data_IF_098153913793
#
_entry.id   IF_098153913793
#
_cell.length_a   1.000
_cell.length_b   1.000
_cell.length_c   1.000
_cell.angle_alpha   90.00
_cell.angle_beta   90.00
_cell.angle_gamma   90.00
#
_symmetry.space_group_name_H-M   'P 1'
#
loop_
_entity.id
_entity.type
_entity.pdbx_description
1 polymer ?
#
# COMPACT_ATOMS: atom_id res chain seq x y z
N UNK A 1 15.12 -14.40 37.17
CA UNK A 1 16.05 -13.56 36.79
C UNK A 1 16.17 -13.10 35.63
N UNK A 2 15.31 -12.50 34.65
CA UNK A 2 15.73 -11.11 34.40
C UNK A 2 14.70 -10.62 34.30
N UNK A 3 13.86 -9.40 34.33
CA UNK A 3 12.67 -8.80 34.91
C UNK A 3 11.99 -8.19 33.82
N UNK A 4 10.57 -8.65 33.92
CA UNK A 4 9.41 -7.62 32.73
C UNK A 4 9.79 -5.78 32.37
N UNK A 5 8.75 -5.68 32.07
CA UNK A 5 7.49 -5.58 31.10
C UNK A 5 8.10 -4.59 30.12
N UNK A 6 7.16 -4.45 28.67
CA UNK A 6 7.07 -3.53 28.11
C UNK A 6 6.16 -4.21 26.92
N UNK A 7 5.03 -4.67 26.95
CA UNK A 7 3.86 -4.28 25.74
C UNK A 7 3.88 -2.76 25.61
N UNK A 8 4.76 -2.24 25.14
CA UNK A 8 4.62 -0.75 24.50
C UNK A 8 3.70 -1.11 23.38
N UNK A 9 2.15 -0.91 23.32
CA UNK A 9 1.38 -0.46 22.37
C UNK A 9 2.30 0.86 21.81
N UNK A 10 2.52 0.23 20.30
CA UNK A 10 3.04 1.36 19.24
C UNK A 10 1.95 2.56 19.24
N UNK A 11 1.14 3.07 19.73
CA UNK A 11 0.31 4.33 19.35
C UNK A 11 0.90 5.40 18.77
N UNK A 12 0.90 4.85 17.34
CA UNK A 12 1.47 5.67 16.11
C UNK A 12 0.36 6.88 16.37
N UNK A 13 0.75 8.02 16.91
CA UNK A 13 -0.21 8.95 16.66
C UNK A 13 -0.33 9.76 15.22
N UNK A 14 -1.48 9.34 14.62
CA UNK A 14 -2.70 10.33 14.05
C UNK A 14 -4.13 10.24 14.10
N UNK A 15 -4.63 11.56 14.09
CA UNK A 15 -5.61 11.69 14.69
C UNK A 15 -7.32 11.22 14.19
N UNK A 16 -8.01 11.21 14.99
CA UNK A 16 -9.31 10.64 15.08
C UNK A 16 -10.04 9.23 14.84
N UNK A 17 -9.20 8.09 14.86
CA UNK A 17 -9.81 6.48 15.39
C UNK A 17 -8.66 5.88 15.53
N UNK A 18 -9.03 5.30 17.05
CA UNK A 18 -7.75 4.30 17.78
C UNK A 18 -8.22 3.28 17.46
N UNK A 19 -8.00 2.10 16.38
CA UNK A 19 -8.00 1.13 16.08
C UNK A 19 -6.87 0.26 16.73
N UNK A 20 -7.13 -1.06 17.08
CA UNK A 20 -5.80 -1.85 17.54
C UNK A 20 -4.99 -1.99 16.58
N UNK A 21 -3.77 -1.95 17.01
CA UNK A 21 -2.47 -2.17 16.30
C UNK A 21 -2.41 -3.51 15.88
N UNK A 22 -2.76 -4.22 15.06
CA UNK A 22 -2.80 -5.28 14.03
C UNK A 22 -1.41 -5.77 14.00
N UNK A 23 -1.11 -6.61 15.12
CA UNK A 23 0.19 -7.17 14.78
C UNK A 23 0.65 -8.11 12.96
N UNK A 24 1.71 -7.13 12.68
CA UNK A 24 2.16 -6.94 11.23
C UNK A 24 3.33 -7.98 11.39
N UNK A 25 3.49 -8.80 10.32
CA UNK A 25 4.03 -9.93 10.53
C UNK A 25 5.66 -9.29 9.69
N UNK A 26 6.49 -10.27 9.97
CA UNK A 26 8.03 -9.87 9.52
C UNK A 26 7.99 -9.50 7.91
N UNK A 27 7.21 -10.25 7.06
CA UNK A 27 7.07 -10.35 5.70
C UNK A 27 5.94 -9.50 5.05
N UNK A 28 6.49 -9.02 3.90
CA UNK A 28 5.84 -7.50 3.24
C UNK A 28 4.56 -8.03 3.21
N UNK A 29 3.56 -6.95 3.14
CA UNK A 29 2.31 -7.30 2.81
C UNK A 29 1.71 -6.76 1.58
N UNK A 30 0.61 -7.19 0.77
CA UNK A 30 0.09 -6.57 -0.59
C UNK A 30 -0.89 -7.31 -1.48
N UNK A 31 -2.08 -6.03 -1.02
CA UNK A 31 -3.10 -6.48 -1.11
C UNK A 31 -3.43 -5.19 -2.19
N UNK A 32 -5.03 -5.14 -2.80
CA UNK A 32 -5.62 -4.55 -3.41
C UNK A 32 -6.02 -4.30 -4.58
N UNK A 33 -6.46 -6.03 -5.12
CA UNK A 33 -6.07 -6.52 -6.65
C UNK A 33 -7.70 -6.47 -6.85
N UNK A 34 -8.16 -6.92 -5.82
CA UNK A 34 -9.80 -6.87 -5.33
C UNK A 34 -10.84 -5.67 -5.52
N UNK A 35 -9.99 -4.40 -4.94
CA UNK A 35 -10.58 -2.73 -5.29
C UNK A 35 -11.01 -1.81 -6.32
N UNK A 36 -12.20 -1.75 -6.41
CA UNK A 36 -12.09 -0.77 -7.68
C UNK A 36 -11.79 0.69 -7.40
N UNK A 37 -12.05 1.31 -6.13
CA UNK A 37 -12.29 2.59 -5.60
C UNK A 37 -11.17 3.19 -4.84
N UNK A 38 -10.55 4.49 -5.03
CA UNK A 38 -9.63 4.84 -3.83
C UNK A 38 -10.36 4.92 -2.24
N UNK A 39 -11.49 4.66 -2.47
CA UNK A 39 -11.88 4.79 -0.66
C UNK A 39 -11.55 3.72 -0.21
N UNK A 40 -11.88 2.39 -0.97
CA UNK A 40 -11.46 0.84 -0.93
C UNK A 40 -10.14 0.84 0.07
N UNK A 41 -9.10 1.52 -0.94
CA UNK A 41 -7.31 1.44 -0.70
C UNK A 41 -7.00 2.11 0.35
N UNK A 42 -8.35 3.21 0.94
CA UNK A 42 -7.68 4.49 1.57
C UNK A 42 -7.53 3.58 2.89
N UNK A 43 -8.65 2.60 3.39
CA UNK A 43 -8.97 1.65 4.58
C UNK A 43 -7.72 0.87 5.10
N UNK A 44 -6.35 0.68 3.88
CA UNK A 44 -5.72 -0.19 3.70
C UNK A 44 -4.20 0.94 4.12
N UNK A 45 -4.26 2.03 3.29
CA UNK A 45 -3.39 3.14 3.00
C UNK A 45 -2.74 3.87 4.52
N UNK A 46 -4.18 4.50 4.97
CA UNK A 46 -4.21 5.44 5.77
C UNK A 46 -3.63 4.56 7.11
N UNK A 47 -4.30 3.60 7.35
CA UNK A 47 -3.30 2.94 9.15
C UNK A 47 -2.44 1.88 8.27
N UNK A 48 -1.28 1.97 7.17
CA UNK A 48 -0.43 1.38 6.88
C UNK A 48 -0.29 -0.31 6.99
N UNK A 49 -1.30 -0.76 6.48
CA UNK A 49 -1.75 -2.38 6.95
C UNK A 49 -1.10 -2.82 5.61
N UNK A 50 -0.59 -1.99 4.27
CA UNK A 50 0.36 -2.73 3.65
C UNK A 50 1.74 -2.31 3.20
N UNK A 51 2.55 -2.80 2.01
CA UNK A 51 4.02 -2.51 1.92
C UNK A 51 3.70 -1.92 0.44
N UNK A 52 3.00 -2.97 -0.08
CA UNK A 52 2.36 -2.71 -1.76
C UNK A 52 0.94 -2.84 -1.87
N UNK A 53 0.70 -1.45 -2.71
CA UNK A 53 -0.39 -1.85 -3.50
C UNK A 53 -0.66 -2.54 -4.49
N UNK A 54 -1.51 -3.36 -4.38
CA UNK A 54 -2.06 -4.04 -5.77
C UNK A 54 -2.79 -3.67 -6.59
N UNK A 55 -2.80 -2.46 -7.77
CA UNK A 55 -3.85 -2.21 -8.35
C UNK A 55 -4.22 -2.92 -9.53
N UNK A 56 -5.42 -2.83 -9.87
CA UNK A 56 -5.52 -3.42 -11.32
C UNK A 56 -6.15 -2.16 -11.60
N UNK A 57 -6.17 -2.05 -13.25
CA UNK A 57 -6.56 -1.04 -13.96
C UNK A 57 -7.53 -1.25 -14.37
N UNK A 58 -8.27 -2.38 -14.73
CA UNK A 58 -10.16 -2.96 -15.09
C UNK A 58 -10.11 -3.22 -13.68
N UNK A 59 -10.00 -3.25 -12.57
CA UNK A 59 -10.90 -3.52 -11.43
C UNK A 59 -11.18 -2.11 -11.16
N UNK A 60 -10.16 -1.21 -10.50
CA UNK A 60 -10.37 0.17 -10.41
C UNK A 60 -11.08 0.80 -11.62
N UNK A 61 -11.71 2.01 -11.41
CA UNK A 61 -12.66 2.38 -12.57
C UNK A 61 -11.78 3.35 -13.32
N UNK A 62 -10.71 2.67 -13.83
CA UNK A 62 -9.88 3.06 -15.00
C UNK A 62 -8.26 4.12 -14.33
N UNK A 63 -7.40 4.26 -15.71
CA UNK A 63 -6.45 5.19 -15.10
C UNK A 63 -6.41 6.08 -14.42
N UNK A 64 -7.47 6.58 -14.34
CA UNK A 64 -7.82 8.36 -13.78
C UNK A 64 -8.18 7.99 -12.32
N UNK A 65 -8.67 6.68 -11.59
CA UNK A 65 -9.08 6.16 -10.33
C UNK A 65 -7.43 5.94 -10.11
N UNK A 66 -7.04 5.11 -11.02
CA UNK A 66 -5.65 4.38 -10.48
C UNK A 66 -4.44 5.47 -10.04
N UNK A 67 -4.99 6.66 -11.21
CA UNK A 67 -3.65 7.97 -10.27
C UNK A 67 -3.80 8.07 -8.82
N UNK A 68 -4.94 8.38 -8.54
CA UNK A 68 -5.68 8.65 -7.42
C UNK A 68 -5.37 7.91 -6.27
N UNK A 69 -5.45 6.36 -6.82
CA UNK A 69 -4.72 5.56 -5.71
C UNK A 69 -3.01 5.82 -5.63
N UNK A 70 -2.39 5.26 -6.93
CA UNK A 70 -1.25 5.96 -6.91
C UNK A 70 -0.70 7.14 -5.83
N UNK A 71 -0.93 8.38 -5.82
CA UNK A 71 -0.78 9.32 -5.53
C UNK A 71 -1.30 9.14 -3.83
N UNK A 72 -2.20 8.71 -3.23
CA UNK A 72 -2.47 8.24 -2.20
C UNK A 72 -0.95 7.04 -1.88
N UNK A 73 -0.85 6.13 -2.31
CA UNK A 73 0.19 5.12 -1.75
C UNK A 73 1.73 5.76 -1.81
N UNK A 74 1.93 7.13 -2.99
CA UNK A 74 3.34 7.89 -3.15
C UNK A 74 3.24 8.46 -1.42
N UNK A 75 2.15 8.83 -0.49
CA UNK A 75 2.52 10.18 0.28
C UNK A 75 2.81 9.33 1.37
N UNK A 76 2.06 8.26 1.89
CA UNK A 76 2.23 6.77 2.69
C UNK A 76 3.83 6.03 2.19
N UNK A 77 4.37 6.31 1.49
CA UNK A 77 5.70 5.88 0.85
C UNK A 77 5.40 4.13 0.62
N UNK A 78 4.22 3.66 0.13
CA UNK A 78 3.28 2.25 -0.67
C UNK A 78 3.82 2.30 -1.81
N UNK A 79 4.54 0.87 -1.98
CA UNK A 79 4.84 1.18 -3.45
C UNK A 79 3.68 0.52 -4.33
N UNK A 80 3.64 0.73 -5.55
CA UNK A 80 2.45 0.01 -6.48
C UNK A 80 2.93 -1.10 -7.07
N UNK A 81 1.80 -2.31 -7.20
CA UNK A 81 2.37 -3.30 -7.92
C UNK A 81 0.99 -3.33 -8.67
N UNK A 82 1.07 -3.10 -10.12
CA UNK A 82 -0.13 -3.26 -10.87
C UNK A 82 -0.21 -4.95 -11.13
N UNK A 83 -1.34 -5.13 -10.73
CA UNK A 83 -2.30 -5.83 -11.16
C UNK A 83 -2.74 -6.37 -12.78
N UNK A 84 -2.83 -7.34 -13.65
CA UNK A 84 -3.15 -7.24 -14.50
C UNK A 84 -3.68 -9.11 -15.59
N UNK A 85 -4.63 -9.73 -14.95
CA UNK A 85 -5.03 -10.80 -15.39
C UNK A 85 -6.19 -10.88 -16.48
N UNK A 86 -6.19 -9.43 -17.34
CA UNK A 86 -7.67 -9.36 -18.35
C UNK A 86 -6.93 -8.94 -19.80
N UNK A 87 -5.84 -9.33 -19.40
CA UNK A 87 -5.67 -9.38 -21.53
C UNK A 87 -4.43 -7.81 -22.08
N UNK A 88 -3.97 -8.12 -23.25
CA UNK A 88 -3.44 -7.37 -23.71
C UNK A 88 -3.58 -5.69 -23.63
N UNK A 89 -4.94 -5.15 -23.73
CA UNK A 89 -5.36 -3.69 -23.60
C UNK A 89 -4.84 -3.57 -22.12
N UNK A 90 -5.71 -4.15 -20.74
CA UNK A 90 -5.04 -3.91 -19.41
C UNK A 90 -3.60 -3.96 -19.03
N UNK A 91 -2.90 -4.96 -20.14
CA UNK A 91 -1.35 -4.73 -19.96
C UNK A 91 -0.70 -3.57 -20.38
N UNK A 92 -1.04 -3.07 -21.77
CA UNK A 92 -0.40 -1.86 -21.84
C UNK A 92 -0.67 -0.96 -20.73
N UNK A 93 -2.44 -0.52 -20.40
CA UNK A 93 -2.82 0.44 -19.33
C UNK A 93 -1.82 0.69 -18.10
N UNK A 94 -1.58 -1.20 -17.52
CA UNK A 94 -1.14 -0.80 -16.07
C UNK A 94 0.65 -0.94 -16.81
N UNK A 95 0.95 -1.17 -17.97
CA UNK A 95 2.31 -0.58 -18.29
C UNK A 95 2.29 1.11 -18.26
N UNK A 96 1.68 1.46 -18.87
CA UNK A 96 1.63 3.17 -18.85
C UNK A 96 1.46 3.76 -17.25
N UNK A 97 1.12 3.65 -16.59
CA UNK A 97 0.59 3.63 -15.34
C UNK A 97 1.69 3.47 -14.80
N UNK A 98 2.64 2.55 -14.54
CA UNK A 98 3.56 2.40 -13.90
C UNK A 98 4.97 3.19 -14.40
N UNK A 99 5.12 3.47 -15.69
CA UNK A 99 5.92 4.67 -16.32
C UNK A 99 5.44 5.67 -16.03
N UNK A 100 4.66 6.33 -15.34
CA UNK A 100 4.30 7.74 -15.68
C UNK A 100 4.03 8.02 -13.87
N UNK A 101 3.54 6.99 -13.15
CA UNK A 101 3.45 7.27 -11.86
C UNK A 101 5.36 6.89 -10.82
N UNK A 102 5.61 7.56 -9.85
CA UNK A 102 6.97 7.64 -9.21
C UNK A 102 6.63 6.68 -7.85
N UNK A 103 5.56 6.06 -7.62
CA UNK A 103 4.90 5.35 -6.65
C UNK A 103 5.40 3.79 -7.90
N UNK A 104 5.22 3.84 -8.93
CA UNK A 104 5.05 2.41 -9.93
C UNK A 104 7.16 1.89 -9.55
N UNK A 105 7.06 0.51 -9.18
CA UNK A 105 7.40 -0.26 -9.20
C UNK A 105 9.33 -0.04 -9.18
N UNK A 106 9.76 1.04 -9.85
CA UNK A 106 10.88 0.84 -10.29
C UNK A 106 11.90 1.58 -8.88
N UNK A 107 11.09 2.10 -7.64
CA UNK A 107 12.36 2.18 -6.52
C UNK A 107 12.63 0.75 -6.17
N UNK A 108 13.62 0.25 -6.58
CA UNK A 108 14.47 -0.75 -6.00
C UNK A 108 14.18 -1.30 -5.07
N UNK A 109 13.46 -2.74 -4.61
CA UNK A 109 12.82 -3.42 -3.50
C UNK A 109 13.96 -2.97 -2.40
N UNK A 110 13.44 -1.98 -1.68
CA UNK A 110 13.91 -2.09 -0.15
C UNK A 110 12.51 -2.07 0.84
N UNK A 111 12.20 -3.34 0.82
CA UNK A 111 10.99 -3.46 1.60
C UNK A 111 11.14 -2.24 3.16
N UNK A 112 10.06 -1.91 2.81
CA UNK A 112 10.08 -0.78 4.77
C UNK A 112 11.01 -1.19 5.51
N UNK A 113 11.70 -1.50 5.80
CA UNK A 113 12.23 -1.76 7.41
C UNK A 113 11.06 -1.27 8.28
N UNK A 114 10.24 -2.26 8.74
CA UNK A 114 9.15 -2.05 9.99
C UNK A 114 10.06 -2.58 11.25
N UNK A 115 10.83 -1.27 11.32
CA UNK A 115 12.09 -1.40 12.95
C UNK A 115 12.12 -0.33 13.36
N UNK A 116 13.18 0.51 12.21
CA UNK A 116 13.62 1.92 12.39
C UNK A 116 12.68 2.98 12.79
N UNK A 117 12.12 2.87 14.36
CA UNK A 117 11.73 4.48 14.46
C UNK A 117 12.98 5.42 14.22
N UNK A 118 13.19 6.41 13.42
CA UNK A 118 13.87 7.69 14.34
C UNK A 118 13.56 7.69 15.74
#
# INVERSE_FOLDING_TARGET
>A
MCRSPSVLGRVRADRHHVRPAVPQPAVPLIAGEQFGSKWEFQRLVEPDLIDYARVDVGVAAGLTEARKIAAMCETHYISLATHNPLGPVTAASSLHLNLSERAGAIRAMAPRHRGESR
#
